data_IF_164412531642
#
_entry.id   IF_164412531642
#
_cell.length_a   1.000
_cell.length_b   1.000
_cell.length_c   1.000
_cell.angle_alpha   90.00
_cell.angle_beta   90.00
_cell.angle_gamma   90.00
#
_symmetry.space_group_name_H-M   'P 1'
#
loop_
_entity.id
_entity.type
_entity.pdbx_description
1 polymer ?
#
# COMPACT_ATOMS: atom_id res chain seq x y z
N UNK A 1 7.33 7.41 -20.92
CA UNK A 1 6.65 7.92 -21.77
C UNK A 1 5.81 6.29 -23.23
N UNK A 2 6.26 5.60 -23.27
CA UNK A 2 6.23 4.01 -23.87
C UNK A 2 4.47 3.59 -23.68
N UNK A 3 4.50 4.03 -22.74
CA UNK A 3 3.08 2.73 -21.94
C UNK A 3 1.47 3.68 -22.18
N UNK A 4 1.81 4.77 -22.46
CA UNK A 4 0.94 5.67 -22.54
C UNK A 4 0.29 6.11 -23.95
N UNK A 5 1.01 5.94 -24.47
CA UNK A 5 0.78 5.63 -26.39
C UNK A 5 -0.29 4.28 -26.53
N UNK A 6 0.15 3.33 -25.85
CA UNK A 6 0.27 1.79 -26.18
C UNK A 6 -1.59 1.46 -25.87
N UNK A 7 -1.94 2.06 -24.69
CA UNK A 7 -3.46 1.93 -24.22
C UNK A 7 -4.36 2.69 -24.67
N UNK A 8 -4.07 3.91 -25.30
CA UNK A 8 -4.65 4.74 -26.09
C UNK A 8 -4.79 3.98 -27.47
N UNK A 9 -4.11 3.62 -28.43
CA UNK A 9 -4.21 3.62 -29.47
C UNK A 9 -5.07 1.96 -29.37
N UNK A 10 -5.42 1.19 -28.43
CA UNK A 10 -5.95 -0.21 -28.37
C UNK A 10 -7.71 0.25 -28.34
N UNK A 11 -8.36 1.27 -28.06
CA UNK A 11 -9.61 2.47 -27.83
C UNK A 11 -9.81 3.39 -29.16
N UNK A 12 -9.07 3.44 -29.81
CA UNK A 12 -8.81 4.52 -30.84
C UNK A 12 -10.26 3.92 -32.57
N UNK A 13 -10.14 2.42 -32.51
CA UNK A 13 -11.09 2.12 -33.19
C UNK A 13 -12.59 1.73 -32.93
N UNK A 14 -12.71 1.87 -31.33
CA UNK A 14 -14.13 1.85 -30.87
C UNK A 14 -14.43 3.29 -30.88
N UNK A 15 -13.42 4.09 -30.51
CA UNK A 15 -13.77 5.99 -30.31
C UNK A 15 -14.19 6.24 -31.92
N UNK A 16 -13.61 5.75 -32.62
CA UNK A 16 -14.21 5.80 -34.32
C UNK A 16 -15.23 5.36 -34.84
N UNK A 17 -15.55 4.32 -33.93
CA UNK A 17 -16.93 3.74 -34.51
C UNK A 17 -18.12 4.45 -33.85
N UNK A 18 -17.73 4.93 -32.48
CA UNK A 18 -19.06 5.36 -31.89
C UNK A 18 -19.14 6.59 -32.23
N UNK A 19 -17.88 7.04 -32.31
CA UNK A 19 -18.03 9.02 -33.11
C UNK A 19 -18.76 8.66 -34.38
N UNK A 20 -18.39 8.02 -35.33
CA UNK A 20 -19.04 7.88 -36.60
C UNK A 20 -20.50 7.42 -36.18
N UNK A 21 -21.00 6.40 -35.58
CA UNK A 21 -22.49 5.93 -35.42
C UNK A 21 -22.84 7.43 -34.87
N UNK A 22 -22.86 8.10 -34.12
CA UNK A 22 -23.42 9.24 -33.77
C UNK A 22 -23.25 10.24 -34.56
N UNK A 23 -22.62 10.30 -35.74
CA UNK A 23 -22.43 11.40 -36.72
C UNK A 23 -23.77 10.26 -38.25
N UNK A 24 -24.29 9.46 -37.65
CA UNK A 24 -25.38 9.06 -38.36
C UNK A 24 -24.90 8.00 -39.61
N UNK A 25 -23.46 7.84 -39.49
CA UNK A 25 -22.71 7.30 -40.89
C UNK A 25 -22.37 5.45 -40.59
N UNK A 26 -23.25 4.53 -40.32
CA UNK A 26 -22.97 3.15 -39.71
C UNK A 26 -21.78 2.36 -41.02
N UNK A 27 -21.80 2.94 -42.32
CA UNK A 27 -20.95 2.28 -43.10
C UNK A 27 -19.50 2.48 -42.72
N UNK A 28 -19.34 3.89 -43.01
CA UNK A 28 -18.21 4.13 -42.52
C UNK A 28 -17.52 4.06 -40.52
N UNK A 29 -18.40 3.99 -39.71
CA UNK A 29 -18.02 3.28 -38.65
C UNK A 29 -17.61 2.33 -38.54
N UNK A 30 -18.49 1.04 -39.32
CA UNK A 30 -17.65 -0.36 -39.07
C UNK A 30 -16.82 -0.67 -39.89
N UNK A 31 -16.21 -0.36 -41.27
CA UNK A 31 -15.19 0.03 -42.06
C UNK A 31 -14.21 0.17 -41.93
N UNK A 32 -14.67 1.87 -41.34
CA UNK A 32 -13.08 2.43 -40.92
C UNK A 32 -12.34 1.67 -39.56
N UNK A 33 -13.43 1.51 -38.51
CA UNK A 33 -12.82 0.68 -36.99
C UNK A 33 -12.31 -1.02 -37.51
N UNK A 34 -13.29 -1.78 -38.37
CA UNK A 34 -12.34 -2.66 -38.30
C UNK A 34 -10.97 -2.06 -38.96
N UNK A 35 -10.88 -1.51 -40.66
CA UNK A 35 -9.39 -1.37 -41.12
C UNK A 35 -8.59 -0.84 -39.55
N UNK A 36 -8.79 0.26 -38.77
CA UNK A 36 -8.17 0.61 -37.50
C UNK A 36 -7.18 -0.17 -37.03
N UNK A 37 -8.71 -1.22 -36.48
CA UNK A 37 -8.06 -2.53 -35.93
C UNK A 37 -7.83 -3.27 -36.30
N UNK A 38 -7.89 -3.77 -37.33
CA UNK A 38 -6.68 -4.91 -38.29
C UNK A 38 -5.43 -4.01 -38.78
N UNK A 39 -5.03 -3.09 -38.94
CA UNK A 39 -3.98 -2.28 -38.97
C UNK A 39 -3.22 -2.33 -37.25
N UNK A 40 -4.16 -1.73 -36.99
CA UNK A 40 -3.09 -1.75 -35.11
C UNK A 40 -2.79 -3.72 -34.87
N UNK A 41 -3.84 -4.60 -34.81
CA UNK A 41 -3.55 -5.80 -34.57
C UNK A 41 -2.49 -6.29 -35.43
N UNK A 42 -2.32 -6.02 -37.06
CA UNK A 42 -1.42 -6.44 -37.96
C UNK A 42 0.33 -5.59 -36.80
N UNK A 43 0.59 -4.38 -36.77
CA UNK A 43 1.62 -3.70 -36.30
C UNK A 43 1.81 -4.12 -35.09
N UNK A 44 1.17 -4.64 -33.88
CA UNK A 44 0.91 -5.46 -32.72
C UNK A 44 1.67 -6.96 -32.88
N UNK A 45 1.18 -7.18 -33.86
CA UNK A 45 2.01 -8.69 -34.07
C UNK A 45 2.89 -9.06 -34.63
N UNK A 46 3.80 -8.02 -35.41
CA UNK A 46 4.90 -7.65 -35.86
C UNK A 46 5.95 -7.31 -34.49
N UNK A 47 5.56 -6.63 -33.68
CA UNK A 47 6.23 -6.72 -32.16
C UNK A 47 6.00 -7.70 -30.98
N UNK A 48 5.60 -8.84 -31.49
CA UNK A 48 5.24 -10.06 -30.53
C UNK A 48 4.14 -9.64 -29.45
N UNK A 49 3.64 -8.96 -29.57
CA UNK A 49 2.08 -8.52 -28.66
C UNK A 49 0.73 -8.84 -28.91
N UNK A 50 0.26 -9.69 -28.20
CA UNK A 50 -1.23 -10.12 -28.40
C UNK A 50 -2.22 -9.88 -27.42
N UNK A 51 -3.21 -9.08 -27.69
CA UNK A 51 -3.93 -8.90 -26.62
C UNK A 51 -5.04 -9.13 -26.64
N UNK A 52 -6.22 -9.61 -25.88
CA UNK A 52 -7.51 -10.32 -26.02
C UNK A 52 -8.63 -9.48 -26.44
N UNK A 53 -8.43 -8.15 -26.18
CA UNK A 53 -9.21 -6.88 -26.50
C UNK A 53 -9.44 -6.76 -27.97
N UNK A 54 -8.26 -6.53 -28.66
CA UNK A 54 -7.80 -6.10 -30.02
C UNK A 54 -8.43 -6.89 -30.64
N UNK A 55 -7.95 -8.38 -30.59
CA UNK A 55 -8.57 -9.85 -31.27
C UNK A 55 -9.74 -9.40 -31.30
N UNK A 56 -10.81 -9.86 -30.17
CA UNK A 56 -12.05 -9.74 -29.84
C UNK A 56 -12.67 -8.50 -30.40
N UNK A 57 -11.80 -6.96 -30.72
CA UNK A 57 -12.44 -6.48 -31.37
C UNK A 57 -12.21 -6.44 -32.82
N UNK A 58 -11.32 -6.79 -33.12
CA UNK A 58 -11.10 -6.92 -34.97
C UNK A 58 -12.02 -7.91 -35.61
N UNK A 59 -12.22 -8.97 -34.86
CA UNK A 59 -13.09 -10.31 -35.22
C UNK A 59 -14.93 -9.34 -34.85
N UNK A 60 -15.37 -8.48 -33.73
CA UNK A 60 -16.63 -8.10 -34.06
C UNK A 60 -16.76 -6.78 -35.04
N UNK A 61 -15.55 -6.41 -35.49
CA UNK A 61 -15.65 -5.57 -36.37
C UNK A 61 -16.04 -5.67 -37.67
N UNK A 62 -15.02 -7.28 -38.13
CA UNK A 62 -15.27 -8.25 -39.19
C UNK A 62 -17.07 -9.01 -39.34
N UNK A 63 -17.49 -9.63 -38.36
CA UNK A 63 -19.02 -9.78 -37.80
C UNK A 63 -19.40 -8.65 -38.45
N UNK A 64 -19.39 -7.50 -37.78
CA UNK A 64 -20.22 -6.35 -37.97
C UNK A 64 -20.38 -5.94 -40.00
N UNK A 65 -19.08 -5.83 -40.36
CA UNK A 65 -18.85 -5.68 -41.78
C UNK A 65 -19.61 -6.73 -42.73
N UNK A 66 -19.76 -8.26 -42.31
CA UNK A 66 -20.34 -9.00 -42.68
C UNK A 66 -22.31 -8.79 -43.22
N UNK A 67 -22.15 -8.74 -41.89
CA UNK A 67 -23.48 -8.17 -41.34
C UNK A 67 -23.96 -7.03 -42.24
N UNK A 68 -23.29 -5.81 -42.49
CA UNK A 68 -23.73 -4.85 -43.07
C UNK A 68 -23.37 -4.95 -44.70
N UNK A 69 -22.97 -6.04 -44.95
CA UNK A 69 -23.03 -6.49 -46.16
C UNK A 69 -24.19 -7.57 -47.09
N UNK A 70 -24.58 -8.36 -45.87
CA UNK A 70 -26.05 -8.88 -45.55
C UNK A 70 -27.28 -8.31 -45.40
N UNK A 71 -27.13 -7.81 -44.39
CA UNK A 71 -28.00 -7.18 -44.16
C UNK A 71 -27.95 -5.37 -43.46
N UNK A 72 -27.75 -4.11 -44.62
CA UNK A 72 -27.53 -3.15 -43.92
C UNK A 72 -28.20 -2.25 -43.07
N UNK A 73 -29.82 -2.65 -43.19
CA UNK A 73 -30.43 -1.54 -42.26
C UNK A 73 -30.40 -2.45 -40.93
N UNK A 74 -30.76 -3.46 -40.86
CA UNK A 74 -30.51 -4.78 -39.49
C UNK A 74 -28.80 -4.07 -39.36
N UNK A 75 -28.11 -4.07 -39.72
CA UNK A 75 -26.42 -3.42 -39.26
C UNK A 75 -26.40 -2.46 -38.37
N UNK A 76 -27.08 -0.84 -39.22
CA UNK A 76 -27.29 0.11 -38.90
C UNK A 76 -28.14 0.17 -37.38
N UNK A 77 -29.56 -0.80 -37.22
CA UNK A 77 -29.88 -0.67 -35.95
C UNK A 77 -29.52 -1.55 -35.05
N UNK A 78 -28.48 -1.86 -34.97
CA UNK A 78 -28.19 -3.27 -33.90
C UNK A 78 -26.60 -3.00 -33.91
N UNK A 79 -25.68 -2.45 -34.37
CA UNK A 79 -24.38 -2.81 -34.24
C UNK A 79 -24.07 -1.72 -32.98
N UNK A 80 -24.75 -0.66 -32.84
CA UNK A 80 -23.96 0.09 -31.39
C UNK A 80 -24.58 -0.56 -30.26
N UNK A 81 -25.74 -1.46 -29.96
CA UNK A 81 -25.65 -1.52 -28.88
C UNK A 81 -25.26 -3.13 -28.49
N UNK A 82 -25.16 -3.55 -29.71
CA UNK A 82 -24.38 -5.09 -29.86
C UNK A 82 -22.27 -5.26 -29.50
N UNK A 83 -21.99 -3.49 -30.36
CA UNK A 83 -20.52 -3.35 -29.44
C UNK A 83 -20.33 -3.63 -28.20
N UNK A 84 -21.32 -2.85 -27.58
CA UNK A 84 -21.04 -2.47 -25.97
C UNK A 84 -21.48 -4.37 -25.59
N UNK A 85 -22.18 -5.32 -25.93
CA UNK A 85 -22.88 -6.08 -25.81
C UNK A 85 -21.41 -7.76 -25.81
N UNK A 86 -20.90 -7.39 -27.04
CA UNK A 86 -19.98 -8.23 -27.76
C UNK A 86 -18.49 -7.82 -26.69
N UNK A 87 -18.26 -6.03 -26.39
CA UNK A 87 -17.21 -5.99 -25.49
C UNK A 87 -17.35 -6.52 -23.96
N UNK A 88 -18.44 -7.00 -23.49
CA UNK A 88 -18.95 -7.26 -22.21
C UNK A 88 -18.56 -9.09 -22.14
N UNK A 89 -18.85 -9.48 -23.47
CA UNK A 89 -18.70 -11.36 -23.63
C UNK A 89 -17.17 -11.40 -23.58
N UNK A 90 -16.06 -10.21 -24.61
CA UNK A 90 -14.90 -10.25 -24.70
C UNK A 90 -14.22 -10.03 -23.25
N UNK A 91 -14.86 -9.69 -22.34
CA UNK A 91 -14.13 -9.21 -21.07
C UNK A 91 -14.28 -10.46 -20.39
N UNK A 92 -15.91 -11.56 -20.35
CA UNK A 92 -15.99 -12.18 -19.46
C UNK A 92 -15.29 -13.42 -19.66
N UNK A 93 -14.99 -13.93 -21.42
CA UNK A 93 -14.46 -14.94 -22.08
C UNK A 93 -12.67 -14.78 -21.75
N UNK A 94 -12.41 -13.58 -21.50
CA UNK A 94 -11.12 -13.18 -21.04
C UNK A 94 -10.28 -13.66 -19.37
N UNK A 95 -12.01 -13.93 -18.78
CA UNK A 95 -11.84 -14.05 -17.57
C UNK A 95 -11.84 -15.86 -17.40
N UNK A 96 -12.73 -16.24 -17.97
CA UNK A 96 -13.31 -17.86 -18.03
C UNK A 96 -11.51 -18.16 -19.00
N UNK A 97 -10.61 -17.40 -19.14
CA UNK A 97 -9.17 -17.92 -20.02
C UNK A 97 -8.21 -17.69 -19.09
N UNK A 98 -8.65 -17.84 -17.68
CA UNK A 98 -7.87 -16.94 -16.57
C UNK A 98 -6.97 -15.61 -17.17
N UNK A 99 -7.06 -14.98 -18.23
CA UNK A 99 -5.95 -13.88 -18.55
C UNK A 99 -6.78 -12.40 -18.98
N UNK A 100 -6.94 -12.16 -17.71
CA UNK A 100 -7.87 -10.68 -18.02
C UNK A 100 -7.57 -9.73 -18.53
N UNK A 101 -7.75 -9.47 -20.09
CA UNK A 101 -7.50 -8.48 -20.86
C UNK A 101 -6.80 -7.11 -20.19
N UNK A 102 -7.38 -6.70 -19.23
CA UNK A 102 -6.99 -5.61 -18.36
C UNK A 102 -5.19 -5.85 -18.28
N UNK A 103 -5.27 -6.83 -17.40
CA UNK A 103 -3.67 -7.31 -17.46
C UNK A 103 -2.40 -7.11 -18.84
N UNK A 104 -3.19 -7.56 -19.62
CA UNK A 104 -2.23 -7.05 -20.59
C UNK A 104 -1.57 -5.57 -20.88
N UNK A 105 -2.81 -4.67 -20.69
CA UNK A 105 -1.94 -3.09 -20.50
C UNK A 105 -1.29 -3.08 -18.94
N UNK A 106 -2.17 -3.67 -17.65
CA UNK A 106 -1.02 -3.59 -16.82
C UNK A 106 0.25 -3.78 -16.62
N UNK A 107 0.81 -5.02 -17.56
CA UNK A 107 1.58 -5.90 -17.70
C UNK A 107 2.71 -5.24 -18.16
N UNK A 108 2.33 -3.78 -19.14
CA UNK A 108 3.18 -3.09 -19.93
C UNK A 108 3.71 -1.44 -19.24
N UNK A 109 2.67 -1.57 -18.21
CA UNK A 109 2.71 -0.12 -17.67
C UNK A 109 3.60 -1.09 -16.36
N UNK A 110 3.49 -1.77 -15.33
CA UNK A 110 3.92 -2.63 -13.87
C UNK A 110 4.15 -3.38 -14.45
N UNK A 111 6.04 -3.76 -15.10
CA UNK A 111 6.10 -5.14 -15.53
C UNK A 111 6.78 -6.10 -14.30
N UNK A 112 7.53 -5.12 -13.39
CA UNK A 112 7.79 -5.51 -11.86
C UNK A 112 6.97 -6.37 -11.26
N UNK A 113 5.72 -5.60 -11.26
CA UNK A 113 4.45 -6.74 -10.23
C UNK A 113 3.80 -7.36 -10.79
N UNK A 114 3.88 -8.09 -12.53
CA UNK A 114 3.16 -8.73 -13.14
C UNK A 114 3.01 -10.00 -13.30
N UNK A 115 3.71 -10.64 -12.01
CA UNK A 115 3.35 -12.33 -12.10
C UNK A 115 2.92 -12.59 -10.40
N UNK A 116 2.33 -11.35 -9.78
CA UNK A 116 2.18 -11.59 -8.58
C UNK A 116 0.09 -11.61 -8.43
N UNK A 117 -0.21 -12.80 -7.85
CA UNK A 117 -1.52 -13.11 -7.16
C UNK A 117 -2.03 -11.90 -7.15
N UNK A 118 -1.40 -11.27 -6.27
CA UNK A 118 -2.45 -9.45 -6.68
C UNK A 118 -2.35 -9.17 -7.92
N UNK A 119 -1.94 -9.08 -8.64
CA UNK A 119 -1.80 -8.39 -9.96
C UNK A 119 -2.99 -9.09 -10.77
N UNK A 120 -3.02 -10.21 -10.63
CA UNK A 120 -4.00 -10.94 -11.05
C UNK A 120 -5.21 -10.78 -10.73
N UNK A 121 -5.41 -10.68 -8.98
CA UNK A 121 -6.80 -10.87 -8.67
C UNK A 121 -7.07 -8.98 -8.97
N UNK A 122 -6.71 -8.22 -9.08
CA UNK A 122 -6.95 -6.61 -9.33
C UNK A 122 -7.80 -6.89 -10.78
N UNK A 123 -6.39 -7.41 -11.86
CA UNK A 123 -7.05 -7.22 -13.24
C UNK A 123 -8.23 -8.26 -13.21
N UNK A 124 -8.77 -9.21 -12.84
CA UNK A 124 -9.55 -9.66 -12.81
C UNK A 124 -10.77 -8.97 -12.36
N UNK A 125 -10.93 -8.19 -11.32
CA UNK A 125 -11.68 -7.71 -10.63
C UNK A 125 -11.96 -6.09 -11.69
N UNK A 126 -11.36 -5.94 -12.45
CA UNK A 126 -11.57 -4.44 -13.46
C UNK A 126 -12.19 -4.98 -14.82
N UNK A 127 -11.44 -6.04 -15.15
CA UNK A 127 -11.78 -6.70 -16.61
C UNK A 127 -13.26 -6.90 -16.29
N UNK A 128 -13.87 -7.84 -15.21
CA UNK A 128 -15.33 -7.81 -14.20
C UNK A 128 -16.20 -6.74 -14.47
N UNK A 129 -15.38 -5.89 -13.53
CA UNK A 129 -16.17 -4.96 -13.48
C UNK A 129 -16.22 -3.88 -15.10
N UNK A 130 -15.51 -3.96 -15.73
CA UNK A 130 -15.90 -3.75 -17.25
C UNK A 130 -16.72 -4.23 -18.20
N UNK A 131 -16.46 -5.55 -18.12
CA UNK A 131 -17.19 -6.68 -18.86
C UNK A 131 -18.84 -6.29 -18.38
N UNK A 132 -19.29 -5.98 -16.79
CA UNK A 132 -20.39 -6.00 -16.04
C UNK A 132 -20.92 -4.52 -16.78
N UNK A 133 -20.40 -3.39 -16.70
CA UNK A 133 -20.57 -2.21 -17.19
C UNK A 133 -20.89 -2.05 -19.07
N UNK A 134 -20.03 -2.87 -19.83
CA UNK A 134 -20.30 -3.14 -20.96
C UNK A 134 -21.97 -3.73 -21.48
N UNK A 135 -22.05 -5.07 -20.28
CA UNK A 135 -23.53 -5.17 -20.83
C UNK A 135 -24.84 -4.53 -20.57
N UNK A 136 -24.14 -3.97 -19.00
CA UNK A 136 -25.16 -2.72 -19.08
C UNK A 136 -25.69 -1.55 -19.87
N UNK A 137 -24.71 -1.30 -20.59
CA UNK A 137 -24.39 -0.08 -21.88
C UNK A 137 -25.16 -0.73 -23.08
N UNK A 138 -24.89 -2.30 -23.12
CA UNK A 138 -25.45 -2.56 -23.72
C UNK A 138 -26.71 -2.82 -24.05
N UNK A 139 -27.29 -3.01 -22.91
CA UNK A 139 -28.80 -3.06 -22.52
C UNK A 139 -29.49 -1.75 -22.13
N UNK A 140 -29.01 -0.78 -21.71
CA UNK A 140 -29.90 0.51 -21.72
C UNK A 140 -29.81 1.07 -23.45
N UNK A 141 -28.70 0.83 -23.82
CA UNK A 141 -28.72 1.37 -25.67
C UNK A 141 -29.93 0.34 -26.11
N UNK A 142 -30.41 -1.10 -26.24
CA UNK A 142 -30.73 -1.60 -26.63
C UNK A 142 -32.71 -1.32 -26.60
N UNK A 143 -32.48 -1.08 -25.27
CA UNK A 143 -33.63 -0.51 -24.76
C UNK A 143 -34.38 0.96 -24.71
N UNK A 144 -33.20 1.68 -25.60
CA UNK A 144 -33.35 2.94 -26.01
C UNK A 144 -33.19 3.87 -24.68
N UNK A 145 -32.08 4.06 -23.81
CA UNK A 145 -32.43 4.81 -22.85
C UNK A 145 -31.37 5.82 -22.88
N UNK A 146 -32.21 6.96 -22.08
CA UNK A 146 -31.56 8.56 -22.19
C UNK A 146 -29.97 8.22 -22.09
N UNK A 147 -29.24 9.42 -23.50
CA UNK A 147 -27.92 9.62 -23.19
C UNK A 147 -27.43 9.87 -22.07
N UNK A 148 -27.65 10.65 -21.16
CA UNK A 148 -27.61 10.75 -20.08
C UNK A 148 -27.55 9.56 -19.06
N UNK A 149 -28.09 8.79 -18.96
CA UNK A 149 -28.53 7.71 -18.06
C UNK A 149 -26.56 6.62 -18.91
N UNK A 150 -26.72 7.13 -19.71
CA UNK A 150 -25.51 5.87 -20.27
C UNK A 150 -24.07 7.02 -20.03
N UNK A 151 -24.31 7.64 -20.18
CA UNK A 151 -23.05 8.72 -19.89
C UNK A 151 -22.55 8.76 -18.15
N UNK A 152 -23.97 8.56 -17.32
CA UNK A 152 -23.59 8.83 -15.85
C UNK A 152 -22.95 6.91 -15.40
N UNK A 153 -23.24 6.27 -16.16
CA UNK A 153 -22.84 4.62 -16.01
C UNK A 153 -21.11 4.62 -16.45
N UNK A 154 -21.22 4.88 -17.43
CA UNK A 154 -19.69 5.19 -18.17
C UNK A 154 -18.45 5.94 -16.90
N UNK A 155 -18.73 7.11 -16.17
CA UNK A 155 -18.58 8.03 -15.27
C UNK A 155 -18.35 7.40 -14.65
N UNK A 156 -19.37 7.06 -13.96
CA UNK A 156 -19.05 6.06 -12.46
C UNK A 156 -18.93 4.27 -12.54
N UNK A 157 -18.14 4.15 -13.91
CA UNK A 157 -17.71 2.56 -13.82
C UNK A 157 -15.88 3.19 -13.90
N UNK A 158 -15.61 4.44 -14.75
CA UNK A 158 -14.36 4.87 -15.12
C UNK A 158 -13.66 5.79 -14.00
N UNK A 159 -14.82 6.31 -12.84
CA UNK A 159 -13.96 6.67 -11.34
C UNK A 159 -14.45 5.54 -10.57
N UNK A 160 -14.76 4.45 -10.86
CA UNK A 160 -14.02 2.92 -9.82
C UNK A 160 -13.01 2.88 -10.36
N UNK A 161 -12.56 2.33 -11.82
CA UNK A 161 -11.71 2.10 -11.85
C UNK A 161 -10.66 2.65 -12.05
N UNK A 162 -10.46 3.84 -11.47
CA UNK A 162 -9.61 4.81 -11.15
C UNK A 162 -9.00 5.34 -9.81
N UNK A 163 -10.16 4.94 -8.64
CA UNK A 163 -10.07 5.06 -7.41
C UNK A 163 -10.16 3.79 -6.42
N UNK A 164 -10.77 2.77 -7.08
CA UNK A 164 -10.71 1.50 -6.72
C UNK A 164 -9.78 1.00 -6.09
N UNK A 165 -8.50 0.18 -7.22
CA UNK A 165 -7.56 -0.22 -6.80
C UNK A 165 -6.57 1.05 -5.51
N UNK A 166 -6.36 2.14 -5.48
CA UNK A 166 -5.75 2.70 -4.62
C UNK A 166 -6.97 2.39 -3.25
N UNK A 167 -7.83 2.52 -3.06
CA UNK A 167 -8.75 2.46 -1.76
C UNK A 167 -8.99 0.88 -1.12
N UNK A 168 -8.92 0.35 -2.17
CA UNK A 168 -8.66 -1.37 -1.73
C UNK A 168 -7.17 -1.78 -1.47
N UNK A 169 -6.37 -1.06 -2.05
CA UNK A 169 -4.76 -1.34 -1.26
C UNK A 169 -4.69 -0.32 -0.61
N UNK A 170 -5.17 0.38 0.28
CA UNK A 170 -5.51 1.17 1.34
C UNK A 170 -6.67 0.69 2.38
N UNK A 171 -7.17 -0.30 2.62
CA UNK A 171 -8.36 -0.85 2.95
C UNK A 171 -7.43 -2.25 3.41
N UNK A 172 -6.51 -3.03 2.38
CA UNK A 172 -6.30 -4.17 2.74
C UNK A 172 -5.07 -4.23 3.73
N UNK A 173 -4.41 -3.01 3.65
CA UNK A 173 -3.40 -2.35 4.39
C UNK A 173 -3.20 -2.51 5.82
N UNK A 174 -4.63 -1.74 5.51
CA UNK A 174 -4.95 -1.13 7.53
C UNK A 174 -5.58 -2.38 7.75
N UNK A 175 -6.34 -3.81 7.01
CA UNK A 175 -6.65 -4.96 7.19
C UNK A 175 -5.21 -5.48 8.73
N UNK A 176 -4.27 -5.27 7.61
CA UNK A 176 -2.77 -6.11 7.36
C UNK A 176 -2.09 -5.37 9.10
N UNK A 177 -2.60 -4.03 9.40
CA UNK A 177 -1.87 -3.53 10.48
C UNK A 177 -2.37 -3.95 11.45
N UNK A 178 -4.15 -4.04 11.23
CA UNK A 178 -5.08 -4.09 12.91
C UNK A 178 -4.61 -5.76 12.86
N UNK A 179 -4.57 -6.78 12.17
CA UNK A 179 -4.09 -7.86 12.66
C UNK A 179 -2.82 -8.48 13.02
N UNK A 180 -1.47 -7.51 12.78
CA UNK A 180 -0.44 -8.05 13.50
C UNK A 180 -0.28 -6.66 14.39
N UNK A 181 -1.12 -6.10 14.77
CA UNK A 181 -1.17 -5.04 16.30
C UNK A 181 -1.06 -5.65 17.38
N UNK A 182 0.10 -6.21 17.70
CA UNK A 182 -0.38 -7.34 19.15
C UNK A 182 -0.17 -6.19 20.40
N UNK A 183 -0.14 -4.96 20.26
CA UNK A 183 -0.55 -4.10 21.49
C UNK A 183 -1.33 -2.53 20.85
N UNK A 184 -2.73 -2.97 21.52
CA UNK A 184 -3.59 -1.71 21.03
C UNK A 184 -3.61 -0.98 22.40
N UNK A 185 -2.58 0.24 22.15
CA UNK A 185 -2.65 1.36 23.31
C UNK A 185 -3.22 2.70 22.68
N UNK A 186 -4.30 2.92 22.44
CA UNK A 186 -4.90 4.26 22.46
C UNK A 186 -4.57 4.99 21.97
N UNK A 187 -4.30 5.67 20.88
CA UNK A 187 -3.07 6.75 20.83
C UNK A 187 -3.73 7.68 21.21
N UNK A 188 -2.65 8.92 22.11
CA UNK A 188 -3.84 10.23 22.71
C UNK A 188 -4.17 11.16 21.50
N UNK A 189 -5.72 11.31 22.29
CA UNK A 189 -6.67 12.48 21.35
C UNK A 189 -5.78 13.97 21.36
N UNK A 190 -5.36 14.37 20.07
CA UNK A 190 -4.86 15.56 20.04
C UNK A 190 -5.84 16.72 19.51
N UNK A 191 -6.20 17.67 20.47
CA UNK A 191 -7.11 18.30 19.97
C UNK A 191 -6.47 19.83 19.75
N UNK A 192 -7.22 20.36 18.86
CA UNK A 192 -6.22 21.78 17.63
C UNK A 192 -6.93 22.85 18.74
N UNK A 193 -7.95 23.15 18.93
CA UNK A 193 -8.36 24.31 19.51
C UNK A 193 -9.31 23.69 20.97
N UNK A 194 -8.50 23.46 22.26
CA UNK A 194 -8.91 24.14 22.98
C UNK A 194 -8.37 25.09 23.64
N UNK A 195 -9.48 25.95 24.46
CA UNK A 195 -8.91 26.67 25.08
C UNK A 195 -8.13 26.55 26.92
N UNK A 196 -7.10 26.43 26.74
CA UNK A 196 -6.18 25.31 27.99
C UNK A 196 -6.34 26.32 29.36
N UNK A 197 -6.94 25.65 30.13
CA UNK A 197 -6.67 26.26 31.54
C UNK A 197 -6.25 25.38 32.28
N UNK A 198 -4.86 25.42 32.33
CA UNK A 198 -4.12 24.17 33.00
C UNK A 198 -3.28 24.54 33.90
N UNK A 199 -3.16 24.41 35.31
CA UNK A 199 -1.65 24.62 36.20
C UNK A 199 -0.24 24.27 35.58
N UNK A 200 -0.55 23.15 34.85
CA UNK A 200 1.14 23.22 34.23
C UNK A 200 0.91 23.21 32.41
N UNK A 201 1.88 23.69 31.80
CA UNK A 201 1.80 23.17 30.15
C UNK A 201 3.06 22.91 30.17
N UNK A 202 3.19 21.87 29.34
CA UNK A 202 4.72 21.00 28.75
C UNK A 202 4.63 20.72 27.79
N UNK A 203 5.21 21.70 27.00
CA UNK A 203 6.06 21.57 25.53
C UNK A 203 6.75 20.29 25.34
N UNK A 204 6.26 20.17 24.44
CA UNK A 204 6.49 18.26 23.92
C UNK A 204 6.49 17.40 24.53
N UNK A 205 5.70 16.37 23.87
CA UNK A 205 5.09 15.14 24.09
C UNK A 205 6.28 13.82 23.87
N UNK A 206 7.90 14.04 23.91
CA UNK A 206 8.72 13.40 24.17
C UNK A 206 8.42 12.28 25.19
N UNK A 207 9.57 11.28 25.43
CA UNK A 207 9.53 10.72 26.81
C UNK A 207 9.70 11.25 28.07
N UNK A 208 10.36 12.44 28.28
CA UNK A 208 10.49 12.79 29.32
C UNK A 208 9.45 14.14 29.53
N UNK A 209 8.72 14.17 28.52
CA UNK A 209 8.04 15.77 28.85
C UNK A 209 6.75 14.58 29.24
N UNK A 210 6.10 13.63 28.55
CA UNK A 210 5.14 12.52 28.61
C UNK A 210 5.58 12.18 30.57
N UNK A 211 6.73 11.87 31.00
CA UNK A 211 6.66 11.04 32.17
C UNK A 211 6.56 12.50 33.08
N UNK A 212 7.17 13.69 32.73
CA UNK A 212 6.98 14.78 33.70
C UNK A 212 5.46 14.90 34.07
N UNK A 213 4.67 15.07 32.68
CA UNK A 213 3.62 15.78 32.62
C UNK A 213 2.68 14.54 33.18
N UNK A 214 2.58 13.09 33.17
CA UNK A 214 2.36 11.94 34.23
C UNK A 214 2.45 12.60 35.50
N UNK A 215 3.49 12.49 35.91
CA UNK A 215 3.84 12.71 37.36
C UNK A 215 3.19 13.73 37.67
N UNK A 216 3.03 14.78 36.92
CA UNK A 216 2.54 15.85 37.68
C UNK A 216 1.09 16.00 38.18
N UNK A 217 0.51 15.15 36.64
CA UNK A 217 -0.91 15.36 36.58
C UNK A 217 -1.36 14.06 38.21
N UNK A 218 -0.36 12.66 38.33
CA UNK A 218 -0.69 11.54 39.46
C UNK A 218 -0.40 12.79 40.31
N UNK A 219 0.34 13.85 40.77
CA UNK A 219 0.30 14.58 42.18
C UNK A 219 -1.05 15.54 42.33
N UNK A 220 -2.04 15.64 40.81
CA UNK A 220 -2.92 16.58 40.95
C UNK A 220 -2.95 17.53 40.61
N UNK A 221 -1.99 18.30 39.76
CA UNK A 221 -2.16 19.15 38.69
C UNK A 221 -2.92 18.59 37.09
N UNK A 222 -3.24 19.99 36.99
CA UNK A 222 -4.15 20.13 35.90
C UNK A 222 -2.92 20.29 34.71
N UNK A 223 -2.38 19.13 33.72
CA UNK A 223 -1.61 19.64 33.03
C UNK A 223 -1.55 19.23 31.64
N UNK A 224 -1.32 20.18 30.89
CA UNK A 224 -1.24 19.82 29.14
C UNK A 224 0.12 19.88 28.87
N UNK A 225 -0.15 18.67 27.69
CA UNK A 225 1.13 18.72 26.59
C UNK A 225 1.13 18.83 25.54
N UNK A 226 1.67 20.05 25.01
CA UNK A 226 1.46 20.51 23.99
C UNK A 226 2.78 20.03 22.57
N UNK A 227 2.30 19.15 22.05
CA UNK A 227 3.52 19.23 21.03
C UNK A 227 3.26 19.18 19.37
N UNK A 228 3.96 20.09 18.62
CA UNK A 228 4.20 20.38 17.19
C UNK A 228 3.72 19.32 16.34
N UNK A 229 3.91 18.22 16.73
CA UNK A 229 3.91 16.48 16.32
C UNK A 229 2.46 15.61 16.30
N UNK A 230 2.26 15.25 15.19
CA UNK A 230 1.05 14.51 15.09
C UNK A 230 0.65 13.56 15.71
N UNK A 231 1.82 12.92 16.59
CA UNK A 231 2.22 11.63 17.79
C UNK A 231 2.81 11.64 18.44
N UNK A 232 2.69 11.47 19.55
CA UNK A 232 3.64 11.41 21.13
C UNK A 232 4.44 10.53 20.68
N UNK A 233 5.64 10.62 21.82
CA UNK A 233 6.38 9.92 22.22
C UNK A 233 8.10 10.36 21.80
N UNK A 234 7.68 11.85 20.83
CA UNK A 234 9.02 12.97 20.60
C UNK A 234 10.12 11.44 19.74
N UNK A 235 11.61 10.85 19.98
CA UNK A 235 12.18 9.92 19.34
C UNK A 235 11.89 8.98 19.66
N UNK A 236 11.36 8.92 20.81
CA UNK A 236 10.86 7.27 20.76
C UNK A 236 9.49 6.52 19.90
N UNK A 237 8.88 7.66 19.01
CA UNK A 237 7.71 7.08 18.35
C UNK A 237 7.90 6.26 17.26
N UNK A 238 7.17 5.96 16.94
CA UNK A 238 7.06 4.58 16.02
C UNK A 238 6.50 5.05 14.54
N UNK A 239 7.33 4.99 13.01
CA UNK A 239 6.43 5.59 12.20
C UNK A 239 6.07 3.98 11.18
N UNK A 240 5.43 4.13 10.29
CA UNK A 240 4.94 3.18 9.43
C UNK A 240 5.47 3.64 7.93
N UNK A 241 5.95 2.83 7.27
CA UNK A 241 6.53 2.36 5.50
C UNK A 241 5.82 1.12 4.68
N UNK A 242 5.28 1.63 3.60
CA UNK A 242 4.36 0.41 2.99
C UNK A 242 5.63 -0.24 1.80
N UNK A 243 5.82 -1.33 1.91
CA UNK A 243 6.72 -1.67 0.24
C UNK A 243 5.85 -2.51 0.38
N UNK A 244 6.65 -3.78 -0.72
CA UNK A 244 6.19 -4.63 -1.34
C UNK A 244 7.75 -5.93 -1.15
N UNK A 245 6.98 -6.90 -0.91
CA UNK A 245 8.42 -8.22 -0.37
C UNK A 245 7.88 -9.13 -1.39
N UNK A 246 8.86 -9.87 -1.79
CA UNK A 246 8.04 -10.56 -2.69
C UNK A 246 6.84 -10.92 -3.60
N UNK A 247 6.23 -9.93 -4.20
CA UNK A 247 4.97 -9.22 -4.44
C UNK A 247 3.98 -9.15 -3.78
N UNK A 248 3.82 -9.63 -2.42
CA UNK A 248 3.02 -8.88 -1.15
C UNK A 248 3.58 -7.97 -0.67
N UNK A 249 1.95 -6.85 -0.45
CA UNK A 249 2.25 -5.61 0.42
C UNK A 249 2.86 -5.92 1.81
N UNK A 250 4.01 -5.17 2.44
CA UNK A 250 4.34 -5.57 3.91
C UNK A 250 3.82 -3.97 4.29
N UNK A 251 4.08 -3.94 5.37
CA UNK A 251 4.15 -2.71 6.55
C UNK A 251 4.98 -2.67 7.03
N UNK A 252 6.38 -2.21 7.22
CA UNK A 252 7.49 -2.01 8.04
C UNK A 252 6.79 -0.87 8.86
N UNK A 253 7.46 -1.63 10.26
CA UNK A 253 7.20 -0.72 10.97
C UNK A 253 8.80 0.18 11.88
N UNK A 254 9.33 1.09 11.79
CA UNK A 254 10.44 1.80 12.00
C UNK A 254 10.59 2.74 13.35
N UNK A 255 11.32 2.44 14.49
CA UNK A 255 11.77 3.33 15.08
C UNK A 255 12.20 4.59 14.66
N UNK A 256 11.82 5.92 15.32
CA UNK A 256 12.38 7.06 15.00
C UNK A 256 13.70 7.60 15.79
N UNK A 257 14.37 6.63 17.04
CA UNK A 257 15.48 6.76 17.64
C UNK A 257 15.78 5.77 18.29
N UNK A 258 15.43 5.83 19.32
CA UNK A 258 15.86 4.52 20.63
C UNK A 258 15.52 2.84 19.88
N UNK A 259 16.57 2.42 20.43
CA UNK A 259 16.56 1.23 20.05
C UNK A 259 16.63 -0.15 20.79
N UNK A 260 17.35 0.46 22.05
CA UNK A 260 17.27 0.37 23.59
C UNK A 260 16.83 0.54 24.30
N UNK A 261 16.80 -0.51 25.67
CA UNK A 261 16.20 0.42 26.89
C UNK A 261 16.59 0.24 27.90
N UNK A 262 17.76 0.49 28.93
CA UNK A 262 18.57 0.33 30.27
C UNK A 262 17.11 0.86 31.30
N UNK A 263 17.76 0.33 32.59
CA UNK A 263 16.61 1.08 33.89
C UNK A 263 15.57 -0.47 33.82
N UNK A 264 15.24 -1.38 33.10
CA UNK A 264 14.41 -1.72 33.01
C UNK A 264 14.44 -3.21 33.85
N UNK A 265 15.07 -3.21 35.12
CA UNK A 265 15.41 -4.24 35.73
C UNK A 265 14.13 -3.90 37.17
N UNK A 266 14.08 -5.12 37.73
CA UNK A 266 13.39 -4.62 39.45
C UNK A 266 14.38 -3.50 39.73
N UNK A 267 13.57 -2.74 40.09
CA UNK A 267 14.24 -1.49 41.41
C UNK A 267 14.49 -0.54 40.00
N UNK A 268 15.23 -0.34 38.45
CA UNK A 268 15.20 0.38 38.01
C UNK A 268 14.46 1.57 37.76
N UNK A 269 15.36 2.79 36.94
CA UNK A 269 14.43 3.96 37.21
C UNK A 269 13.38 3.85 35.82
N UNK A 270 13.39 3.42 34.92
CA UNK A 270 12.35 3.06 34.01
C UNK A 270 11.15 2.21 34.62
N UNK A 271 11.52 1.51 35.31
CA UNK A 271 10.14 -0.13 35.80
C UNK A 271 9.46 0.93 37.00
N UNK A 272 10.57 1.49 37.92
CA UNK A 272 9.83 2.27 39.19
C UNK A 272 9.15 3.08 38.73
N UNK A 273 9.47 4.38 37.58
CA UNK A 273 8.25 5.10 37.05
C UNK A 273 7.05 4.70 36.89
N UNK A 274 7.29 3.56 35.82
CA UNK A 274 6.08 2.92 35.03
C UNK A 274 5.30 2.12 36.08
N UNK A 275 5.70 1.84 37.38
CA UNK A 275 5.17 1.24 38.63
C UNK A 275 4.55 1.78 39.54
N UNK A 276 5.39 2.68 39.47
CA UNK A 276 4.30 4.32 40.39
C UNK A 276 2.89 4.86 39.53
N UNK A 277 3.25 5.38 38.05
CA UNK A 277 1.98 5.13 37.48
C UNK A 277 1.19 4.25 37.21
N UNK A 278 1.71 3.32 37.22
CA UNK A 278 0.63 2.12 37.29
C UNK A 278 0.22 1.61 35.81
N UNK A 279 1.07 1.63 35.09
CA UNK A 279 1.30 1.61 33.43
C UNK A 279 2.40 0.13 33.11
N UNK A 280 3.06 -0.09 34.45
CA UNK A 280 4.03 -1.18 33.90
C UNK A 280 3.52 -2.28 33.33
N UNK A 281 2.00 -2.83 33.50
CA UNK A 281 1.62 -4.44 33.02
C UNK A 281 1.16 -4.08 31.88
N UNK A 282 0.93 -2.52 31.40
CA UNK A 282 1.01 -2.11 29.98
C UNK A 282 2.27 -2.24 28.74
N UNK A 283 3.16 -2.85 29.39
CA UNK A 283 4.50 -2.82 28.46
C UNK A 283 5.05 -4.28 28.77
N UNK A 284 5.17 -5.11 27.58
CA UNK A 284 6.25 -6.44 27.66
C UNK A 284 7.74 -5.78 27.19
N UNK A 285 8.33 -6.03 28.02
CA UNK A 285 9.76 -5.60 27.81
C UNK A 285 10.26 -6.92 27.27
N UNK A 286 11.19 -6.55 26.19
CA UNK A 286 11.87 -8.04 25.53
C UNK A 286 13.38 -7.76 26.01
N UNK A 287 13.89 -8.73 26.52
CA UNK A 287 15.41 -8.35 26.30
C UNK A 287 16.32 -8.58 25.16
N UNK A 288 16.99 -7.39 24.45
CA UNK A 288 18.42 -7.32 23.65
C UNK A 288 19.40 -7.85 23.96
N UNK A 289 20.32 -8.91 23.47
CA UNK A 289 21.53 -9.25 22.89
C UNK A 289 22.04 -7.97 22.06
N UNK A 290 23.61 -8.30 22.22
CA UNK A 290 24.01 -7.56 21.33
C UNK A 290 25.37 -8.15 20.48
N UNK A 291 25.81 -8.37 19.35
CA UNK A 291 26.57 -8.85 18.43
C UNK A 291 27.46 -7.81 17.72
N UNK A 292 29.09 -7.76 17.74
CA UNK A 292 29.69 -6.80 16.97
C UNK A 292 30.49 -7.30 15.89
N UNK A 293 30.25 -7.06 14.38
CA UNK A 293 30.80 -7.62 13.24
C UNK A 293 32.03 -6.75 12.90
N UNK A 294 33.47 -6.68 13.15
CA UNK A 294 34.10 -6.00 13.30
C UNK A 294 35.48 -7.06 12.01
N UNK A 295 35.42 -6.38 10.70
CA UNK A 295 35.84 -6.45 9.57
C UNK A 295 37.08 -8.22 9.32
N UNK A 296 36.10 -9.12 10.04
CA UNK A 296 36.86 -10.38 10.23
C UNK A 296 36.56 -11.00 11.80
N UNK A 297 36.49 -10.13 12.42
CA UNK A 297 36.12 -10.54 14.21
C UNK A 297 34.87 -9.97 14.53
N UNK A 298 34.34 -11.30 14.95
CA UNK A 298 32.51 -11.15 15.29
C UNK A 298 32.70 -11.62 17.04
N UNK A 299 32.19 -10.21 18.03
CA UNK A 299 32.09 -10.30 19.64
C UNK A 299 30.21 -10.51 19.88
N UNK A 300 30.17 -11.76 20.37
CA UNK A 300 29.21 -11.93 20.97
C UNK A 300 29.26 -11.08 22.59
N UNK A 301 28.67 -10.23 22.96
CA UNK A 301 28.76 -9.71 23.92
C UNK A 301 27.79 -11.07 25.45
N UNK A 302 28.63 -11.22 26.11
CA UNK A 302 28.05 -11.79 27.10
C UNK A 302 27.35 -11.01 28.02
N UNK A 303 26.55 -11.76 28.76
CA UNK A 303 25.71 -11.15 29.82
C UNK A 303 26.21 -10.44 30.68
N UNK A 304 27.24 -11.36 31.58
CA UNK A 304 28.11 -11.07 32.44
C UNK A 304 28.96 -9.94 31.82
N UNK A 305 29.02 -8.97 32.81
CA UNK A 305 30.06 -7.77 32.50
C UNK A 305 31.65 -8.21 32.90
N UNK A 306 31.73 -9.54 33.52
CA UNK A 306 33.15 -10.05 33.99
C UNK A 306 33.23 -11.37 32.50
N UNK A 307 32.05 -11.65 31.99
CA UNK A 307 32.23 -12.64 30.92
C UNK A 307 32.89 -12.15 29.79
N UNK A 308 32.31 -10.78 30.08
CA UNK A 308 32.77 -9.82 28.47
C UNK A 308 34.00 -9.27 29.09
N UNK A 309 34.64 -9.06 30.12
CA UNK A 309 35.70 -8.19 30.24
C UNK A 309 36.84 -9.41 29.91
N UNK A 310 36.55 -10.65 30.51
CA UNK A 310 37.61 -11.57 30.21
C UNK A 310 37.46 -11.96 28.71
N UNK A 311 36.54 -12.20 27.84
CA UNK A 311 36.45 -12.41 26.49
C UNK A 311 37.23 -10.92 25.82
N UNK A 312 36.98 -10.01 25.75
CA UNK A 312 38.28 -9.00 25.75
C UNK A 312 39.72 -8.85 25.94
N UNK A 313 39.48 -9.33 27.13
CA UNK A 313 41.44 -9.72 27.78
C UNK A 313 41.76 -10.80 27.08
N UNK A 314 41.82 -11.73 26.63
CA UNK A 314 41.79 -12.93 25.90
C UNK A 314 42.04 -12.41 24.07
N UNK A 315 41.25 -11.50 24.02
CA UNK A 315 41.24 -10.98 22.54
C UNK A 315 42.56 -9.87 22.34
N UNK A 316 43.00 -9.18 23.56
CA UNK A 316 43.95 -8.39 23.89
C UNK A 316 44.67 -8.59 24.84
N UNK A 317 46.04 -9.77 25.09
CA UNK A 317 46.43 -10.13 26.33
C UNK A 317 46.95 -9.11 26.68
N UNK A 318 48.08 -8.37 26.20
CA UNK A 318 48.86 -7.53 26.51
C UNK A 318 48.11 -6.23 26.96
N UNK A 319 46.73 -6.26 27.16
CA UNK A 319 45.62 -5.22 27.52
C UNK A 319 44.77 -5.59 28.99
N UNK A 320 44.63 -7.08 28.87
CA UNK A 320 43.57 -7.87 29.76
C UNK A 320 43.21 -7.47 31.35
N UNK A 321 44.71 -6.86 31.76
CA UNK A 321 44.75 -6.36 33.04
C UNK A 321 44.15 -5.06 33.50
N UNK A 322 43.60 -4.20 32.27
CA UNK A 322 43.59 -2.85 31.91
C UNK A 322 42.00 -3.06 32.05
N UNK A 323 41.72 -4.11 31.11
CA UNK A 323 40.26 -4.07 30.69
C UNK A 323 39.39 -4.30 31.96
N UNK A 324 40.17 -5.67 32.41
CA UNK A 324 39.62 -6.55 33.93
C UNK A 324 39.09 -4.78 34.71
N UNK A 325 40.67 -4.30 35.34
CA UNK A 325 40.23 -3.30 36.10
C UNK A 325 38.96 -1.51 35.59
N UNK A 326 39.22 -1.78 34.21
CA UNK A 326 38.64 -0.61 33.86
C UNK A 326 36.67 -0.91 34.20
N UNK A 327 36.58 -2.77 33.77
CA UNK A 327 35.08 -2.93 34.37
C UNK A 327 34.49 -3.09 35.37
N UNK A 328 35.63 -3.34 36.24
CA UNK A 328 35.55 -3.29 37.67
C UNK A 328 34.95 -1.73 38.41
N UNK A 329 35.94 -0.49 37.61
CA UNK A 329 35.17 0.71 38.06
C UNK A 329 34.22 1.01 37.26
N UNK A 330 34.14 0.67 36.27
CA UNK A 330 32.49 0.90 35.57
C UNK A 330 31.31 0.99 36.31
N UNK A 331 31.87 -1.05 37.09
CA UNK A 331 30.26 -1.50 37.59
C UNK A 331 30.58 -0.88 38.98
N UNK A 332 31.85 -0.95 39.42
CA UNK A 332 31.87 0.52 40.85
C UNK A 332 30.83 1.50 40.90
N UNK A 333 31.18 2.54 39.71
CA UNK A 333 30.35 3.61 39.28
C UNK A 333 28.65 3.29 39.12
N UNK A 334 28.31 2.21 38.70
CA UNK A 334 27.15 1.83 38.48
C UNK A 334 26.35 1.85 39.63
N UNK A 335 26.88 0.72 40.48
CA UNK A 335 26.71 0.31 41.82
C UNK A 335 26.35 1.73 42.80
N UNK A 336 26.98 2.40 42.68
CA UNK A 336 27.25 3.54 43.22
C UNK A 336 25.98 4.68 42.97
N UNK A 337 25.90 4.64 41.78
CA UNK A 337 24.95 5.50 41.23
C UNK A 337 23.43 5.16 41.10
N UNK A 338 23.33 3.64 41.76
CA UNK A 338 22.02 3.49 42.08
C UNK A 338 22.16 3.15 44.12
N UNK A 339 22.85 3.31 44.75
CA UNK A 339 22.82 2.70 46.09
C UNK A 339 22.04 3.66 47.16
N UNK A 340 21.62 5.04 46.09
CA UNK A 340 20.63 6.22 46.89
C UNK A 340 18.88 5.91 46.41
N UNK A 341 18.90 4.52 47.21
CA UNK A 341 17.53 4.05 46.64
C UNK A 341 17.25 3.70 47.96
#
# INVERSE_FOLDING_TARGET
>A
MKTFLTVKLALIPFAVFWALLALGAPAWAIFSAFTLSLAGNLWRFWRGEVFALEIGGTLLFAGFGAAWIAAPLWAAANCLWLSFAALGLVSFMSLGLRHPWTADYARAAYPDNATSPQFFVINAAMTALWGALFLVLGTCRYFGAPTVVTAAVAITGALISILGPRLAIRFALQRLQAGRETYHWPAPSFTRDADVDVDVAVIGAGIGGLSAAALLADAGLRVAVLDHHVLAGGYCHTYLRKAHWHGEPVLYRFDAGPHDFSGVWPGGPVTGLLERLGVADRIAWRRVDHTYRLGGAVIDVPRDWREYARLLGESYPQSAAGIGALFEEIHAIFEDMYATG
#
